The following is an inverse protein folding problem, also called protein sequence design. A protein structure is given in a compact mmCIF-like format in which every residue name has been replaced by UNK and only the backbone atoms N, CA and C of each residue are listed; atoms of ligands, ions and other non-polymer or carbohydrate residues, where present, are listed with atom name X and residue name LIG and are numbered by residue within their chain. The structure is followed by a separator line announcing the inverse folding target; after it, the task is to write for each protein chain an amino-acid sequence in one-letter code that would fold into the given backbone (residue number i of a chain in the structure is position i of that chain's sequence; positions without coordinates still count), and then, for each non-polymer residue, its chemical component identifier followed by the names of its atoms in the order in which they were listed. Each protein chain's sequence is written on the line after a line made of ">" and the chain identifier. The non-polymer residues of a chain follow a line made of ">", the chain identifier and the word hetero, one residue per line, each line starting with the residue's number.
data_IF_437697117904
#
_entry.id   IF_437697117904
#
_cell.length_a   1.000
_cell.length_b   1.000
_cell.length_c   1.000
_cell.angle_alpha   90.00
_cell.angle_beta   90.00
_cell.angle_gamma   90.00
#
_symmetry.space_group_name_H-M   'P 1'
#
loop_
_entity.id
_entity.type
_entity.pdbx_description
1 polymer ?
#
# COMPACT_ATOMS: atom_id res chain seq x y z
N UNK A 1 -5.06 2.36 -21.60
CA UNK A 1 -4.65 0.97 -22.20
C UNK A 1 -4.79 -0.33 -21.27
N UNK A 2 -5.08 -1.75 -21.99
CA UNK A 2 -5.53 -2.41 -21.31
C UNK A 2 -4.35 -3.17 -20.62
N UNK A 3 -3.37 -2.67 -20.69
CA UNK A 3 -2.32 -3.68 -19.95
C UNK A 3 -1.65 -2.83 -18.52
N UNK A 4 -1.15 -4.25 -18.24
CA UNK A 4 -0.61 -3.75 -16.42
C UNK A 4 0.48 -3.40 -16.75
N UNK A 5 1.05 -2.10 -16.17
CA UNK A 5 2.20 -1.77 -15.93
C UNK A 5 2.64 -1.95 -14.49
N UNK A 6 4.48 -2.78 -14.67
CA UNK A 6 4.87 -2.91 -13.31
C UNK A 6 6.07 -1.73 -13.02
N UNK A 7 6.07 -1.05 -12.16
CA UNK A 7 7.17 0.22 -12.00
C UNK A 7 7.04 0.15 -10.35
N UNK A 8 8.36 1.62 -10.49
CA UNK A 8 8.92 1.49 -8.91
C UNK A 8 7.66 2.38 -8.26
N UNK A 9 7.43 3.00 -7.23
CA UNK A 9 7.28 3.73 -6.75
C UNK A 9 7.95 5.64 -6.91
N UNK A 10 8.88 5.67 -7.58
CA UNK A 10 9.51 6.65 -7.62
C UNK A 10 8.87 6.64 -9.21
N UNK A 11 8.57 5.89 -10.11
CA UNK A 11 8.07 5.61 -11.52
C UNK A 11 6.85 6.69 -11.51
N UNK A 12 6.11 6.18 -10.56
CA UNK A 12 4.43 6.36 -10.53
C UNK A 12 4.03 7.68 -10.55
N UNK A 13 5.05 8.95 -9.89
CA UNK A 13 4.85 10.40 -9.38
C UNK A 13 4.52 10.88 -10.56
N UNK A 14 3.87 11.79 -11.37
CA UNK A 14 2.88 12.16 -11.89
C UNK A 14 1.87 11.30 -12.69
N UNK A 15 1.62 10.09 -12.51
CA UNK A 15 0.78 9.14 -13.27
C UNK A 15 -0.26 8.61 -12.51
N UNK A 16 -1.59 8.24 -13.35
CA UNK A 16 -2.84 7.92 -12.86
C UNK A 16 -2.96 6.79 -12.95
N UNK A 17 -4.16 5.75 -12.44
CA UNK A 17 -4.15 4.42 -13.32
C UNK A 17 -5.83 4.31 -12.41
N UNK A 18 -7.05 3.98 -13.01
CA UNK A 18 -7.76 3.40 -12.49
C UNK A 18 -7.70 2.15 -11.59
N UNK A 19 -6.48 1.21 -11.09
CA UNK A 19 -6.22 0.50 -10.46
C UNK A 19 -5.14 0.71 -9.99
N UNK A 20 -4.67 0.59 -8.62
CA UNK A 20 -2.96 0.32 -8.48
C UNK A 20 -3.18 -0.74 -7.46
N UNK A 21 -2.05 -1.30 -7.11
CA UNK A 21 -2.01 -2.82 -6.94
C UNK A 21 -0.45 -1.82 -6.10
N UNK A 22 -0.32 -2.08 -4.62
CA UNK A 22 1.06 -1.81 -3.95
C UNK A 22 1.68 -2.30 -3.54
N UNK A 23 2.76 -3.82 -3.22
CA UNK A 23 3.12 -4.56 -2.92
C UNK A 23 4.09 -4.77 -1.69
N UNK A 24 3.84 -5.95 -0.77
CA UNK A 24 4.86 -5.78 -0.19
C UNK A 24 5.30 -4.81 0.78
N UNK A 25 3.97 -4.78 1.97
CA UNK A 25 3.54 -3.57 3.06
C UNK A 25 4.16 -4.58 3.96
N UNK A 26 5.25 -4.43 3.83
CA UNK A 26 6.12 -5.63 5.08
C UNK A 26 7.68 -4.48 5.90
N UNK A 27 8.17 -4.27 6.63
CA UNK A 27 8.76 -4.52 7.42
C UNK A 27 10.57 -4.68 6.64
N UNK A 28 11.20 -4.24 5.83
CA UNK A 28 12.66 -4.23 5.51
C UNK A 28 12.22 -4.57 4.29
N UNK A 29 11.00 -4.47 3.59
CA UNK A 29 10.79 -4.45 2.09
C UNK A 29 9.89 -2.72 1.79
N UNK A 30 9.10 -2.32 2.46
CA UNK A 30 8.09 -0.95 1.90
C UNK A 30 7.98 -0.26 3.62
N UNK A 31 8.87 0.28 4.68
CA UNK A 31 10.27 0.66 4.32
C UNK A 31 11.42 -0.04 4.09
N UNK A 32 12.47 -0.25 3.24
CA UNK A 32 13.49 -1.48 2.43
C UNK A 32 14.05 -0.75 4.44
N UNK A 33 14.93 -2.05 4.50
CA UNK A 33 16.20 -2.13 5.72
C UNK A 33 17.00 -0.81 5.48
N UNK A 34 17.51 -0.46 4.36
CA UNK A 34 18.44 0.58 4.15
C UNK A 34 18.12 1.96 5.00
N UNK A 35 16.61 2.01 4.36
CA UNK A 35 16.28 3.42 4.60
C UNK A 35 15.86 3.33 6.41
N UNK A 36 15.19 2.25 6.83
CA UNK A 36 15.08 2.31 8.63
C UNK A 36 16.79 1.98 8.83
N UNK A 37 18.04 1.62 8.59
CA UNK A 37 19.26 1.70 8.92
C UNK A 37 19.95 3.16 8.66
N UNK A 38 19.30 4.15 7.58
CA UNK A 38 19.79 5.44 7.51
C UNK A 38 18.84 6.69 8.07
N UNK A 39 17.90 6.09 8.41
CA UNK A 39 16.65 6.96 9.01
C UNK A 39 16.44 8.03 8.34
N UNK A 40 16.31 7.49 6.98
CA UNK A 40 14.92 8.59 5.66
C UNK A 40 14.15 7.83 5.29
N UNK A 41 13.64 7.28 6.50
CA UNK A 41 11.93 6.76 6.58
C UNK A 41 10.79 7.72 5.92
N UNK A 42 11.13 8.91 6.58
CA UNK A 42 10.06 10.16 5.83
C UNK A 42 9.86 10.32 4.74
N UNK A 43 11.45 10.03 3.84
CA UNK A 43 11.35 10.29 1.92
C UNK A 43 10.86 8.45 1.37
N UNK A 44 10.49 7.53 1.97
CA UNK A 44 10.08 6.61 1.67
C UNK A 44 8.59 6.74 1.83
N UNK A 45 8.23 6.84 3.23
CA UNK A 45 6.87 7.14 3.71
C UNK A 45 5.93 8.17 2.52
N UNK A 46 6.40 9.53 2.27
CA UNK A 46 5.97 10.10 0.93
C UNK A 46 6.23 9.65 -0.30
N UNK A 47 6.90 8.89 -0.74
CA UNK A 47 7.00 8.18 -2.11
C UNK A 47 5.58 7.01 -1.71
N UNK A 48 5.54 6.46 -1.06
CA UNK A 48 4.34 4.96 -0.22
C UNK A 48 3.11 6.14 -0.96
N UNK A 49 2.92 7.40 -0.01
CA UNK A 49 1.85 7.83 -0.43
C UNK A 49 1.59 8.51 -1.58
N UNK A 50 2.40 9.07 -2.48
CA UNK A 50 2.58 9.47 -4.00
C UNK A 50 1.78 8.06 -4.48
N UNK A 51 2.28 7.11 -4.07
CA UNK A 51 2.12 6.02 -4.95
C UNK A 51 0.40 5.58 -4.77
N UNK A 52 0.23 5.24 -3.52
CA UNK A 52 -1.36 5.75 -2.85
C UNK A 52 -2.14 6.15 -3.76
N UNK A 53 -2.31 7.65 -3.79
CA UNK A 53 -2.98 8.45 -4.72
C UNK A 53 -2.45 8.73 -6.19
N UNK A 54 -2.10 7.49 -6.55
CA UNK A 54 -2.48 7.49 -8.18
C UNK A 54 -3.31 6.48 -8.73
N UNK A 55 -4.25 5.81 -7.48
CA UNK A 55 -5.25 5.36 -7.85
C UNK A 55 -6.25 6.14 -8.26
N UNK A 56 -6.99 6.18 -9.35
CA UNK A 56 -8.38 6.86 -9.22
C UNK A 56 -9.65 5.83 -8.72
N UNK A 57 -9.55 4.80 -9.01
CA UNK A 57 -10.78 4.19 -8.92
C UNK A 57 -10.72 3.12 -7.39
N UNK A 58 -9.55 2.55 -7.56
CA UNK A 58 -9.31 1.11 -6.89
C UNK A 58 -7.96 1.21 -6.47
N UNK A 59 -7.60 0.96 -5.08
CA UNK A 59 -6.09 0.24 -4.85
C UNK A 59 -6.40 -0.61 -3.52
N UNK A 60 -5.16 -1.74 -4.19
CA UNK A 60 -5.12 -2.66 -3.55
C UNK A 60 -3.39 -2.94 -2.76
N UNK A 61 -3.82 -3.68 -1.40
CA UNK A 61 -2.59 -3.21 -0.74
C UNK A 61 -2.48 -4.51 -0.48
N UNK A 62 -0.94 -5.65 -0.77
CA UNK A 62 -0.61 -7.03 -0.40
C UNK A 62 0.48 -6.55 0.27
N UNK A 63 0.40 -7.49 1.13
CA UNK A 63 1.51 -8.18 2.44
C UNK A 63 2.08 -9.85 2.50
N UNK A 64 2.91 -10.27 2.83
CA UNK A 64 3.26 -11.32 3.30
C UNK A 64 3.23 -11.89 4.42
N UNK A 65 2.77 -13.00 5.18
CA UNK A 65 3.15 -12.79 6.81
C UNK A 65 4.56 -13.93 6.58
N UNK A 66 5.12 -14.72 5.57
CA UNK A 66 6.35 -15.10 5.86
C UNK A 66 6.62 -15.04 4.18
N UNK A 67 7.79 -14.93 3.98
CA UNK A 67 8.87 -14.70 2.83
C UNK A 67 10.01 -16.17 2.68
N UNK A 68 10.87 -16.43 1.54
CA UNK A 68 11.45 -17.03 1.60
C UNK A 68 12.52 -15.95 0.91
N UNK A 69 13.72 -16.31 2.02
CA UNK A 69 14.87 -15.19 1.73
C UNK A 69 16.42 -16.04 1.53
N UNK A 70 16.87 -16.38 0.48
CA UNK A 70 18.21 -17.16 0.66
C UNK A 70 18.13 -18.52 0.71
N UNK A 71 16.69 -18.85 0.15
CA UNK A 71 15.83 -20.72 0.87
C UNK A 71 15.75 -20.94 1.98
N UNK A 72 15.42 -19.81 2.82
CA UNK A 72 14.88 -20.01 4.57
C UNK A 72 13.61 -18.97 4.45
N UNK A 73 12.46 -19.84 5.28
CA UNK A 73 11.48 -19.26 5.45
C UNK A 73 11.64 -18.19 6.17
N UNK A 74 11.47 -16.80 6.11
CA UNK A 74 11.27 -15.74 7.35
C UNK A 74 10.14 -15.25 7.62
N UNK A 75 9.39 -15.09 8.81
CA UNK A 75 8.43 -14.24 8.85
C UNK A 75 8.38 -12.64 8.64
N UNK A 76 7.55 -12.07 8.63
CA UNK A 76 7.32 -10.70 8.07
C UNK A 76 6.22 -10.30 8.75
N UNK A 77 6.80 -9.37 9.31
CA UNK A 77 5.70 -8.04 10.17
C UNK A 77 4.99 -6.93 8.96
N UNK A 78 3.72 -7.08 9.23
CA UNK A 78 3.14 -5.65 8.26
C UNK A 78 3.94 -4.22 8.36
N UNK A 79 4.16 -3.64 7.27
CA UNK A 79 4.57 -2.32 7.28
C UNK A 79 4.26 -1.50 8.40
N UNK A 80 5.14 -0.54 8.77
CA UNK A 80 4.69 0.61 9.92
C UNK A 80 3.81 1.33 8.90
N UNK A 81 3.84 1.34 7.75
CA UNK A 81 3.07 2.36 7.05
C UNK A 81 2.13 1.83 6.64
N UNK A 82 1.46 0.53 6.81
CA UNK A 82 0.34 0.24 6.71
C UNK A 82 -0.50 0.28 8.11
N UNK A 83 -0.08 0.44 9.23
CA UNK A 83 -0.23 0.71 10.27
C UNK A 83 -0.98 1.97 10.90
N UNK A 84 -0.20 2.92 9.89
CA UNK A 84 -0.47 4.57 9.46
C UNK A 84 -2.11 4.98 9.12
N UNK A 85 -2.42 4.22 8.66
CA UNK A 85 -3.55 4.19 7.33
C UNK A 85 -4.48 3.97 8.69
N UNK A 86 -6.14 4.61 7.84
CA UNK A 86 -6.96 4.79 9.07
C UNK A 86 -7.89 3.14 8.92
N UNK A 87 -7.61 1.95 9.76
CA UNK A 87 -8.34 0.51 9.42
C UNK A 87 -9.85 0.65 9.04
N UNK A 88 -10.73 1.52 9.76
CA UNK A 88 -11.69 1.86 8.83
C UNK A 88 -12.04 2.16 7.25
N UNK A 89 -11.61 2.43 6.80
CA UNK A 89 -10.76 2.79 5.37
C UNK A 89 -10.37 1.70 4.39
N UNK A 90 -10.50 0.89 5.10
CA UNK A 90 -9.25 -0.47 4.25
C UNK A 90 -10.40 -1.24 4.55
N UNK A 91 -10.37 -2.56 3.24
CA UNK A 91 -11.34 -3.37 3.47
C UNK A 91 -10.23 -4.57 3.91
N UNK A 92 -10.34 -5.21 4.92
CA UNK A 92 -9.36 -6.41 5.12
C UNK A 92 -10.10 -7.43 5.48
N UNK A 93 -9.82 -8.44 4.66
CA UNK A 93 -10.65 -9.93 3.86
C UNK A 93 -10.59 -11.16 5.67
N UNK A 94 -11.67 -11.69 5.97
CA UNK A 94 -11.70 -11.79 7.66
C UNK A 94 -11.58 -10.70 8.32
N UNK A 95 -11.62 -9.82 8.33
CA UNK A 95 -12.03 -8.75 9.32
C UNK A 95 -13.45 -9.04 10.36
N UNK A 96 -13.23 -9.43 11.16
CA UNK A 96 -14.74 -9.44 12.09
C UNK A 96 -15.90 -10.17 11.48
N UNK A 97 -15.79 -10.74 10.41
CA UNK A 97 -16.85 -11.22 9.53
C UNK A 97 -17.65 -10.42 8.93
N UNK A 98 -17.17 -9.02 8.66
CA UNK A 98 -17.93 -8.22 8.01
C UNK A 98 -17.98 -8.27 6.29
N UNK A 99 -19.35 -8.30 5.38
CA UNK A 99 -19.16 -8.51 4.82
C UNK A 99 -18.46 -7.45 3.64
N UNK A 100 -17.60 -7.94 2.70
CA UNK A 100 -17.20 -6.87 1.98
C UNK A 100 -17.75 -5.26 1.22
N UNK A 101 -16.95 -4.21 1.25
CA UNK A 101 -17.56 -2.97 0.91
C UNK A 101 -18.55 -2.87 -0.55
N UNK A 102 -19.19 -2.07 -0.70
CA UNK A 102 -20.30 -2.27 -1.66
C UNK A 102 -19.35 -1.35 -3.02
N UNK A 103 -19.30 -1.41 -4.37
CA UNK A 103 -18.36 -0.47 -4.86
C UNK A 103 -18.39 1.23 -4.86
N UNK A 104 -19.41 1.53 -4.44
CA UNK A 104 -19.46 3.01 -4.18
C UNK A 104 -18.96 3.57 -2.84
N UNK A 105 -19.59 2.79 -1.86
CA UNK A 105 -18.65 2.59 -0.42
C UNK A 105 -17.09 2.15 -0.51
N UNK A 106 -16.41 1.28 -1.43
CA UNK A 106 -15.08 1.09 -1.46
C UNK A 106 -14.30 2.69 -2.16
N UNK A 107 -15.15 3.23 -3.40
CA UNK A 107 -14.83 4.15 -3.83
C UNK A 107 -14.82 5.52 -2.76
N UNK A 108 -15.75 5.67 -1.84
CA UNK A 108 -16.09 6.85 -0.71
C UNK A 108 -14.78 6.58 0.23
N UNK A 109 -14.67 5.32 0.56
CA UNK A 109 -13.56 4.99 1.36
C UNK A 109 -11.97 5.91 0.53
N UNK A 110 -11.39 5.15 -0.63
CA UNK A 110 -10.33 5.76 -1.32
C UNK A 110 -10.54 7.23 -1.46
N UNK A 111 -11.61 7.50 -1.63
CA UNK A 111 -11.69 9.65 -1.91
C UNK A 111 -11.12 9.87 -0.31
N UNK A 112 -11.64 8.99 0.51
CA UNK A 112 -11.53 9.86 1.82
C UNK A 112 -9.70 9.36 2.37
N UNK A 113 -9.31 8.36 1.79
CA UNK A 113 -8.20 8.28 1.87
C UNK A 113 -6.85 9.16 1.29
N UNK A 114 -7.54 9.27 -0.28
CA UNK A 114 -6.55 10.41 -0.46
C UNK A 114 -6.98 11.72 -0.09
N UNK A 115 -7.46 12.09 0.17
CA UNK A 115 -8.28 13.16 1.04
C UNK A 115 -6.87 13.57 2.08
N UNK A 116 -7.05 12.41 2.72
CA UNK A 116 -6.42 12.39 3.91
C UNK A 116 -4.96 12.50 4.00
N UNK A 117 -4.19 11.52 2.77
CA UNK A 117 -2.77 11.30 2.58
C UNK A 117 -2.25 12.85 1.91
N UNK A 118 -3.80 13.30 1.15
CA UNK A 118 -2.96 14.52 0.15
C UNK A 118 -2.90 15.71 1.29
N UNK A 119 -3.50 15.62 1.88
CA UNK A 119 -3.94 16.97 2.68
C UNK A 119 -2.52 17.03 4.20
#
# INVERSE_FOLDING_TARGET
>A
SDRVQLMTLHSAKGLEFPHVFVMGLEEELLPHRSSIEAETIEEERRLMYVGLTRAERRLSLSLCATRRVFGETTRREPSRFLEELPMELLDWPGKDGQPPPTADEARGNLAALKAMLDG
#
